data_IF_015390873344
#
_entry.id   IF_015390873344
#
_cell.length_a   1.000
_cell.length_b   1.000
_cell.length_c   1.000
_cell.angle_alpha   90.00
_cell.angle_beta   90.00
_cell.angle_gamma   90.00
#
_symmetry.space_group_name_H-M   'P 1'
#
loop_
_entity.id
_entity.type
_entity.pdbx_description
1 polymer ?
#
# COMPACT_ATOMS: atom_id res chain seq x y z
N UNK A 1 -13.46 23.76 3.41
CA UNK A 1 -12.66 23.37 1.99
C UNK A 1 -11.78 22.43 2.35
N UNK A 2 -11.56 21.47 1.77
CA UNK A 2 -10.73 20.16 2.59
C UNK A 2 -9.77 20.32 1.80
N UNK A 3 -8.52 20.94 2.63
CA UNK A 3 -6.86 21.16 2.24
C UNK A 3 -6.48 19.60 1.54
N UNK A 4 -5.73 20.04 -0.10
CA UNK A 4 -4.86 18.84 -0.07
C UNK A 4 -3.78 19.31 -0.05
N UNK A 5 -2.84 18.62 0.82
CA UNK A 5 -1.42 18.57 1.50
C UNK A 5 -0.64 17.55 0.48
N UNK A 6 0.80 17.78 -0.44
CA UNK A 6 1.35 17.59 -1.72
C UNK A 6 2.81 17.68 -0.81
N UNK A 7 3.29 16.21 -0.46
CA UNK A 7 4.99 16.66 -0.48
C UNK A 7 5.82 16.38 -1.67
N UNK A 8 6.58 16.90 -1.79
CA UNK A 8 7.64 17.22 -2.58
C UNK A 8 8.30 15.76 -2.72
N UNK A 9 8.95 15.49 -3.94
CA UNK A 9 10.41 14.56 -3.78
C UNK A 9 11.13 14.50 -2.71
N UNK A 10 12.16 15.88 -1.96
CA UNK A 10 12.72 16.16 -1.54
C UNK A 10 12.14 15.37 -0.39
N UNK A 11 10.67 16.03 0.27
CA UNK A 11 10.14 15.40 1.20
C UNK A 11 9.68 14.38 1.69
N UNK A 12 9.82 13.20 0.68
CA UNK A 12 9.52 12.32 0.59
C UNK A 12 11.02 11.18 0.75
N UNK A 13 11.46 11.92 0.28
CA UNK A 13 13.45 11.38 0.31
C UNK A 13 13.75 11.57 1.87
N UNK A 14 13.37 12.45 2.54
CA UNK A 14 13.73 12.67 3.67
C UNK A 14 13.03 11.82 4.87
N UNK A 15 11.61 11.31 4.24
CA UNK A 15 10.96 10.80 4.73
C UNK A 15 11.60 9.26 4.81
N UNK A 16 12.12 8.80 3.69
CA UNK A 16 12.56 7.50 3.64
C UNK A 16 14.37 7.47 4.25
N UNK A 17 14.82 8.14 4.21
CA UNK A 17 16.28 8.34 5.02
C UNK A 17 15.36 8.05 6.48
N UNK A 18 14.70 9.03 7.11
CA UNK A 18 14.21 8.64 8.48
C UNK A 18 13.88 7.28 8.52
N UNK A 19 12.98 6.70 7.99
CA UNK A 19 13.06 5.21 8.01
C UNK A 19 13.84 4.38 7.87
N UNK A 20 15.25 4.61 7.00
CA UNK A 20 16.13 3.41 7.07
C UNK A 20 16.60 3.93 8.28
N UNK A 21 17.35 5.39 8.92
CA UNK A 21 17.78 4.90 10.09
C UNK A 21 16.93 4.15 11.74
N UNK A 22 15.28 4.62 11.22
CA UNK A 22 14.59 3.79 12.43
C UNK A 22 14.96 2.06 12.27
N UNK A 23 14.91 1.55 11.10
CA UNK A 23 14.81 0.27 10.78
C UNK A 23 16.00 -0.39 10.96
N UNK A 24 17.36 0.13 10.63
CA UNK A 24 18.78 0.16 10.82
C UNK A 24 18.99 0.07 12.38
N UNK A 25 18.11 0.93 13.60
CA UNK A 25 18.49 0.82 14.92
C UNK A 25 17.14 -0.34 15.54
N UNK A 26 16.56 -0.77 14.68
CA UNK A 26 15.36 -1.61 14.83
C UNK A 26 15.91 -3.16 14.67
N UNK A 27 16.65 -3.35 13.37
CA UNK A 27 17.20 -4.62 13.37
C UNK A 27 18.83 -4.72 14.30
N UNK A 28 19.45 -3.85 14.23
CA UNK A 28 20.95 -3.52 14.85
C UNK A 28 20.55 -3.96 17.02
N UNK A 29 19.47 -3.61 17.12
CA UNK A 29 18.66 -4.04 18.55
C UNK A 29 18.31 -5.70 18.91
N UNK A 30 17.79 -6.14 17.56
CA UNK A 30 17.47 -7.43 17.71
C UNK A 30 18.54 -8.09 16.99
N UNK A 31 19.76 -7.56 16.74
CA UNK A 31 20.81 -8.59 16.31
C UNK A 31 20.55 -9.52 14.80
N UNK A 32 19.29 -8.72 14.32
CA UNK A 32 19.34 -9.21 12.30
C UNK A 32 20.10 -8.49 11.61
N UNK A 33 20.65 -10.01 10.78
CA UNK A 33 21.65 -9.28 9.67
C UNK A 33 21.35 -9.89 8.35
N UNK A 34 21.82 -9.21 7.66
CA UNK A 34 21.20 -9.59 6.18
C UNK A 34 20.24 -9.96 5.77
N UNK A 35 18.47 -8.99 6.15
CA UNK A 35 17.63 -9.13 6.09
C UNK A 35 17.37 -9.48 4.61
N UNK A 36 16.37 -10.14 4.38
CA UNK A 36 16.08 -9.79 2.47
C UNK A 36 14.63 -8.76 2.79
N UNK A 37 14.55 -8.03 1.31
CA UNK A 37 13.24 -7.56 1.72
C UNK A 37 12.35 -7.53 0.18
N UNK A 38 11.08 -7.38 0.85
CA UNK A 38 10.03 -7.27 -0.77
C UNK A 38 9.23 -6.23 -0.40
N UNK A 39 9.52 -5.43 -1.12
CA UNK A 39 8.08 -4.70 -1.88
C UNK A 39 6.61 -4.98 -2.45
N UNK A 40 5.46 -4.59 -1.85
CA UNK A 40 4.38 -4.73 -2.25
C UNK A 40 4.10 -3.46 -3.49
N UNK A 41 3.21 -4.57 -4.41
CA UNK A 41 3.32 -3.62 -5.51
C UNK A 41 2.03 -2.58 -5.78
N UNK A 42 2.04 -1.60 -5.88
CA UNK A 42 2.82 -0.82 -6.76
C UNK A 42 4.02 0.13 -6.07
N UNK A 43 3.58 0.36 -5.13
CA UNK A 43 4.04 1.83 -4.41
C UNK A 43 5.19 1.38 -3.56
N UNK A 44 4.92 0.53 -2.80
CA UNK A 44 5.46 -0.33 -1.89
C UNK A 44 7.36 -0.68 -2.52
N UNK A 45 7.13 -1.40 -3.97
CA UNK A 45 8.25 -1.96 -4.51
C UNK A 45 9.15 -0.22 -4.64
N UNK A 46 8.79 0.90 -4.62
CA UNK A 46 9.43 2.22 -5.08
C UNK A 46 10.27 2.48 -3.65
N UNK A 47 9.33 2.57 -2.85
CA UNK A 47 10.18 2.71 -1.78
C UNK A 47 10.97 1.63 -1.07
N UNK A 48 10.83 0.22 -1.66
CA UNK A 48 11.86 -0.36 -0.94
C UNK A 48 13.46 -0.64 -1.87
N UNK A 49 13.03 -0.11 -3.10
CA UNK A 49 14.35 0.03 -3.83
C UNK A 49 14.80 1.04 -2.94
N UNK A 50 14.50 2.19 -2.90
CA UNK A 50 15.17 3.26 -2.33
C UNK A 50 15.77 2.99 -0.90
N UNK A 51 14.91 2.46 0.20
CA UNK A 51 15.37 1.95 1.31
C UNK A 51 16.89 0.59 0.86
N UNK A 52 16.07 -0.16 -0.01
CA UNK A 52 17.38 -1.04 -0.23
C UNK A 52 19.17 -0.85 -0.34
N UNK A 53 19.04 0.53 -1.50
CA UNK A 53 20.06 1.31 -1.75
C UNK A 53 20.60 1.71 -0.19
N UNK A 54 19.97 2.50 0.23
CA UNK A 54 20.15 3.29 1.83
C UNK A 54 21.04 2.08 2.38
N UNK A 55 20.27 1.00 2.54
CA UNK A 55 20.80 0.09 3.89
C UNK A 55 22.01 -0.91 3.10
N UNK A 56 22.37 -0.74 2.13
CA UNK A 56 22.79 -1.73 0.97
C UNK A 56 22.68 -3.10 1.83
N UNK A 57 21.51 -4.00 1.27
CA UNK A 57 21.15 -4.76 1.26
C UNK A 57 21.86 -5.92 0.39
N UNK A 58 22.53 -6.61 0.48
CA UNK A 58 23.22 -7.34 -0.99
C UNK A 58 22.66 -8.36 -1.38
N UNK A 59 21.64 -9.17 -0.97
CA UNK A 59 20.23 -9.57 -1.50
C UNK A 59 20.08 -9.13 -2.43
N UNK A 60 19.24 -9.90 -3.73
CA UNK A 60 18.41 -9.18 -4.33
C UNK A 60 16.75 -8.65 -3.74
N UNK A 61 16.60 -7.20 -4.46
CA UNK A 61 14.98 -7.24 -4.06
C UNK A 61 13.74 -8.15 -4.50
N UNK A 62 13.11 -8.51 -3.51
CA UNK A 62 11.72 -9.08 -4.40
C UNK A 62 10.61 -8.35 -4.25
N UNK A 63 9.89 -8.56 -5.10
CA UNK A 63 8.43 -7.70 -5.03
C UNK A 63 7.03 -8.94 -5.15
N UNK A 64 5.68 -8.37 -4.39
CA UNK A 64 4.41 -9.39 -4.41
C UNK A 64 3.75 -8.19 -5.41
N UNK A 65 3.10 -9.13 -6.09
CA UNK A 65 1.46 -8.58 -6.60
C UNK A 65 0.72 -9.50 -5.89
N UNK A 66 -0.51 -8.58 -4.64
CA UNK A 66 -1.05 -9.75 -4.16
C UNK A 66 -2.97 -9.09 -4.67
N UNK A 67 -3.08 -8.59 -6.28
CA UNK A 67 -3.85 -7.79 -6.81
C UNK A 67 -4.95 -8.87 -6.99
N UNK A 68 -4.43 -10.56 -6.78
CA UNK A 68 -5.45 -11.55 -6.94
C UNK A 68 -6.39 -11.49 -6.06
N UNK A 69 -6.09 -11.01 -4.87
CA UNK A 69 -7.03 -11.47 -3.34
C UNK A 69 -8.19 -9.97 -2.67
N UNK A 70 -8.54 -9.83 -4.06
CA UNK A 70 -9.94 -8.61 -4.64
C UNK A 70 -10.87 -9.85 -4.43
N UNK A 71 -11.82 -9.88 -2.68
CA UNK A 71 -13.30 -10.17 -3.20
C UNK A 71 -14.55 -9.65 -4.09
N UNK A 72 -14.42 -8.57 -5.21
CA UNK A 72 -14.54 -8.27 -5.75
C UNK A 72 -15.07 -9.21 -7.34
N UNK A 73 -14.39 -10.33 -7.50
CA UNK A 73 -14.23 -11.02 -8.97
C UNK A 73 -15.93 -11.68 -9.12
N UNK A 74 -16.93 -11.57 -8.61
CA UNK A 74 -18.11 -12.24 -8.66
C UNK A 74 -18.97 -11.40 -9.75
N UNK A 75 -18.73 -10.14 -9.86
CA UNK A 75 -19.45 -8.83 -10.63
C UNK A 75 -18.73 -8.60 -12.00
N UNK A 76 -18.13 -8.68 -12.56
CA UNK A 76 -17.50 -7.90 -14.06
C UNK A 76 -16.42 -9.07 -14.56
N UNK A 77 -16.58 -9.46 -15.87
CA UNK A 77 -16.11 -10.37 -16.37
C UNK A 77 -14.33 -9.96 -16.67
N UNK A 78 -13.86 -9.02 -16.66
CA UNK A 78 -12.48 -8.54 -16.99
C UNK A 78 -11.95 -9.56 -15.97
N UNK A 79 -11.04 -10.33 -17.04
CA UNK A 79 -9.37 -10.84 -16.63
C UNK A 79 -8.57 -10.12 -15.88
N UNK A 80 -8.02 -9.96 -14.57
CA UNK A 80 -7.16 -9.13 -13.89
C UNK A 80 -5.47 -9.74 -15.06
N UNK A 81 -4.75 -8.93 -15.30
CA UNK A 81 -3.19 -8.94 -15.53
C UNK A 81 -2.99 -9.16 -14.40
N UNK A 82 -2.63 -10.71 -14.13
CA UNK A 82 -1.83 -11.12 -13.52
C UNK A 82 -0.31 -10.52 -13.18
N UNK A 83 0.35 -9.88 -12.50
CA UNK A 83 1.70 -9.36 -12.78
C UNK A 83 2.30 -10.92 -11.68
N UNK A 84 3.51 -12.08 -12.23
CA UNK A 84 3.81 -12.71 -11.36
C UNK A 84 4.76 -11.84 -10.17
N UNK A 85 4.49 -11.93 -8.62
CA UNK A 85 5.53 -11.86 -7.62
C UNK A 85 6.82 -12.17 -8.12
N UNK A 86 7.55 -12.26 -7.59
CA UNK A 86 9.07 -12.58 -7.99
C UNK A 86 9.62 -12.29 -6.74
N UNK A 87 10.17 -13.49 -6.06
CA UNK A 87 10.71 -13.81 -5.09
C UNK A 87 12.20 -14.62 -5.72
N UNK A 88 13.23 -13.83 -6.02
CA UNK A 88 14.10 -14.85 -6.38
C UNK A 88 15.13 -15.58 -5.20
N UNK A 89 14.86 -15.61 -4.07
CA UNK A 89 15.51 -16.56 -2.53
C UNK A 89 14.72 -17.20 -2.07
N UNK A 90 15.07 -18.13 -1.36
CA UNK A 90 14.10 -18.75 -0.17
C UNK A 90 13.93 -17.96 1.00
N UNK A 91 12.87 -17.86 1.10
CA UNK A 91 12.23 -17.17 2.39
C UNK A 91 12.23 -18.26 4.17
N UNK A 92 13.04 -19.53 3.38
CA UNK A 92 13.55 -20.28 4.73
C UNK A 92 14.18 -19.91 5.77
N UNK A 93 13.54 -19.54 7.24
CA UNK A 93 14.41 -19.58 8.55
C UNK A 93 15.17 -17.81 7.86
N UNK A 94 14.60 -17.11 7.19
CA UNK A 94 14.99 -15.82 7.10
C UNK A 94 14.00 -14.41 7.33
N UNK A 95 15.16 -13.70 8.19
CA UNK A 95 14.27 -12.44 8.22
C UNK A 95 13.53 -11.24 6.81
N UNK A 96 12.63 -11.14 6.82
CA UNK A 96 12.07 -10.52 6.09
C UNK A 96 11.85 -9.22 5.92
N UNK A 97 11.94 -7.77 5.43
CA UNK A 97 11.66 -6.82 5.62
C UNK A 97 10.61 -6.60 4.45
N UNK A 98 8.90 -6.24 4.72
CA UNK A 98 8.02 -6.26 3.77
C UNK A 98 7.39 -4.86 3.95
N UNK A 99 7.74 -4.18 3.06
CA UNK A 99 7.61 -2.26 2.66
C UNK A 99 6.57 -2.53 1.86
N UNK A 100 5.52 -1.38 2.57
CA UNK A 100 4.25 -0.80 1.97
C UNK A 100 4.10 0.54 1.42
N UNK A 101 3.68 0.98 0.70
CA UNK A 101 3.61 2.77 0.96
C UNK A 101 2.47 3.07 2.00
N UNK A 102 1.15 2.33 2.02
CA UNK A 102 0.16 3.45 2.91
C UNK A 102 -0.33 1.70 4.03
N UNK A 103 -0.18 1.84 5.09
CA UNK A 103 -0.89 0.98 5.83
C UNK A 103 -2.46 1.83 5.94
N UNK A 104 -3.48 0.84 6.07
CA UNK A 104 -5.19 1.71 6.28
C UNK A 104 -5.71 0.45 7.28
N UNK A 105 -6.73 -0.38 6.41
CA UNK A 105 -7.39 -1.77 6.96
C UNK A 105 -6.47 -2.94 7.28
N UNK A 106 -5.15 -3.12 6.58
CA UNK A 106 -4.67 -4.30 7.34
C UNK A 106 -4.56 -5.54 5.85
N UNK A 107 -5.30 -5.16 5.21
CA UNK A 107 -6.18 -6.39 4.05
C UNK A 107 -4.42 -6.55 3.16
N UNK A 108 -4.41 -5.60 2.94
CA UNK A 108 -3.24 -5.97 1.46
C UNK A 108 -2.03 -6.39 2.41
N UNK A 109 -1.22 -6.19 3.87
CA UNK A 109 -0.34 -6.99 4.07
C UNK A 109 -0.78 -8.12 4.67
N UNK A 110 -2.47 -8.41 4.53
CA UNK A 110 -2.66 -9.97 5.44
C UNK A 110 -2.57 -10.84 4.53
N UNK A 111 -2.99 -10.30 2.96
CA UNK A 111 -2.38 -11.09 1.69
C UNK A 111 -0.88 -11.39 1.55
N UNK A 112 -0.39 -9.97 1.75
CA UNK A 112 1.24 -10.41 1.40
C UNK A 112 1.65 -11.43 2.17
N UNK A 113 1.29 -11.53 3.54
CA UNK A 113 1.60 -12.23 4.46
C UNK A 113 1.35 -13.84 4.35
N UNK A 114 0.15 -14.03 3.49
CA UNK A 114 -0.07 -15.52 3.28
C UNK A 114 0.36 -15.34 2.09
N UNK A 115 0.82 -14.78 0.95
CA UNK A 115 2.00 -15.25 -0.22
C UNK A 115 3.06 -15.86 0.43
N UNK A 116 4.20 -14.68 1.35
CA UNK A 116 4.89 -14.69 2.03
C UNK A 116 5.34 -16.54 2.48
N UNK A 117 3.74 -16.98 3.08
CA UNK A 117 4.29 -18.02 3.97
C UNK A 117 3.84 -19.23 2.86
N UNK A 118 3.36 -18.96 1.62
CA UNK A 118 3.34 -19.91 0.33
C UNK A 118 4.68 -20.28 -0.05
N UNK A 119 5.52 -19.36 0.04
CA UNK A 119 6.66 -19.24 -0.87
C UNK A 119 7.67 -19.91 0.20
N UNK A 120 7.43 -19.80 1.59
CA UNK A 120 8.73 -20.60 2.24
C UNK A 120 8.27 -20.33 3.96
N UNK A 121 8.93 -20.89 4.90
CA UNK A 121 8.57 -20.50 6.51
C UNK A 121 10.01 -18.98 7.10
N UNK A 122 9.38 -17.91 7.00
CA UNK A 122 10.57 -16.95 7.45
C UNK A 122 10.49 -16.94 8.69
N UNK A 123 11.78 -16.59 9.66
CA UNK A 123 12.11 -16.63 10.80
C UNK A 123 11.35 -15.76 11.67
N UNK A 124 11.66 -14.40 10.96
CA UNK A 124 10.68 -13.26 11.05
C UNK A 124 9.78 -12.00 9.85
N UNK A 125 8.52 -11.40 9.77
CA UNK A 125 8.06 -10.50 9.19
C UNK A 125 8.38 -9.19 9.70
N UNK A 126 8.83 -8.43 9.22
CA UNK A 126 9.17 -6.86 9.83
C UNK A 126 7.94 -6.07 8.89
N UNK A 127 6.55 -5.16 9.22
CA UNK A 127 6.37 -4.62 8.30
C UNK A 127 7.11 -2.82 8.26
N UNK A 128 7.49 -2.52 7.23
CA UNK A 128 7.88 -1.28 6.86
C UNK A 128 6.68 -0.35 6.07
N UNK A 129 6.63 1.36 6.23
CA UNK A 129 5.61 1.88 5.77
C UNK A 129 5.77 2.87 5.28
N UNK A 130 6.02 3.59 4.31
CA UNK A 130 5.67 5.40 4.13
C UNK A 130 4.78 6.50 4.96
N UNK A 131 3.03 5.47 5.05
CA UNK A 131 2.38 6.31 5.66
C UNK A 131 1.94 5.50 6.66
N UNK A 132 1.24 5.71 7.85
CA UNK A 132 0.62 4.72 8.82
C UNK A 132 -1.06 5.99 8.58
N UNK A 133 -2.20 5.14 8.29
CA UNK A 133 -3.39 6.21 8.39
C UNK A 133 -4.57 5.12 9.12
N UNK A 134 -5.44 6.10 10.07
CA UNK A 134 -6.44 5.36 10.55
C UNK A 134 -7.44 4.56 9.81
N UNK A 135 -8.19 3.44 10.58
CA UNK A 135 -8.92 2.64 9.88
C UNK A 135 -8.95 1.31 9.93
N UNK A 136 -7.45 0.68 10.83
CA UNK A 136 -6.75 -0.20 10.68
C UNK A 136 -8.28 -1.06 11.06
N UNK A 137 -8.32 -2.68 10.46
CA UNK A 137 -9.79 -3.21 10.61
C UNK A 137 -9.04 -4.73 10.90
N UNK A 138 -7.89 -4.94 10.81
CA UNK A 138 -6.82 -6.19 11.09
C UNK A 138 -5.84 -5.62 12.62
N UNK A 139 -5.87 -6.37 12.95
CA UNK A 139 -4.72 -6.38 14.17
C UNK A 139 -3.09 -6.43 13.89
N UNK A 140 -2.84 -5.49 12.96
CA UNK A 140 -1.92 -5.00 11.72
C UNK A 140 -1.02 -3.77 12.28
N UNK A 141 0.04 -3.78 12.28
CA UNK A 141 1.05 -2.60 13.04
C UNK A 141 2.10 -2.55 12.29
N UNK A 142 2.73 -1.38 11.77
CA UNK A 142 4.41 -1.26 11.27
C UNK A 142 4.66 -1.25 11.98
N UNK A 143 6.16 -2.10 11.91
CA UNK A 143 7.41 -1.91 13.03
C UNK A 143 8.31 -0.16 12.53
N UNK A 144 8.20 0.38 11.40
CA UNK A 144 8.68 1.20 11.11
C UNK A 144 7.78 2.30 10.81
N UNK A 145 7.67 3.66 10.41
CA UNK A 145 6.62 4.16 9.56
C UNK A 145 7.17 5.76 9.44
N UNK A 146 7.02 5.89 8.30
CA UNK A 146 7.75 7.27 7.89
C UNK A 146 6.82 8.35 8.31
N UNK A 147 5.57 8.30 8.39
CA UNK A 147 4.62 9.63 9.05
C UNK A 147 3.44 8.71 9.13
N UNK A 148 2.72 9.17 10.39
CA UNK A 148 1.27 9.15 10.41
C UNK A 148 0.57 9.99 9.87
N UNK A 149 -0.89 9.63 9.28
CA UNK A 149 -1.80 10.52 8.69
C UNK A 149 -3.23 10.37 9.37
N UNK A 150 -3.97 11.12 10.60
CA UNK A 150 -4.93 11.15 10.77
C UNK A 150 -5.90 11.60 9.66
N UNK A 151 -7.67 11.19 10.25
CA UNK A 151 -8.33 11.48 9.40
C UNK A 151 -8.78 10.53 8.61
N UNK A 152 -10.00 9.68 8.98
CA UNK A 152 -10.44 8.71 7.97
C UNK A 152 -11.38 8.92 6.75
N UNK A 153 -11.20 9.92 6.31
CA UNK A 153 -11.47 10.28 4.81
C UNK A 153 -10.72 11.11 4.10
N UNK A 154 -9.24 10.66 4.57
CA UNK A 154 -8.17 11.76 3.59
C UNK A 154 -8.21 10.60 2.61
N UNK A 155 -7.24 10.73 1.47
CA UNK A 155 -6.66 9.72 0.81
C UNK A 155 -5.31 10.00 0.63
N UNK A 156 -4.36 8.96 0.41
CA UNK A 156 -2.90 8.71 0.20
C UNK A 156 -2.71 8.38 -0.71
N UNK A 157 -1.70 9.27 -1.49
CA UNK A 157 -1.91 8.23 -3.20
C UNK A 157 -0.16 9.21 -3.32
N UNK A 158 0.71 8.14 -3.33
CA UNK A 158 2.06 7.60 -4.04
C UNK A 158 2.49 7.73 -5.54
N UNK A 159 2.57 9.22 -5.86
CA UNK A 159 3.07 8.98 -6.77
C UNK A 159 4.48 8.80 -7.48
N UNK A 160 5.36 8.10 -9.00
CA UNK A 160 6.27 7.59 -8.77
C UNK A 160 6.70 7.08 -10.22
N UNK A 161 7.68 6.13 -10.65
CA UNK A 161 8.84 6.14 -9.45
C UNK A 161 9.75 7.36 -8.71
N UNK A 162 10.27 8.02 -10.03
CA UNK A 162 10.85 9.26 -9.80
C UNK A 162 10.47 10.54 -10.38
N UNK A 163 10.41 11.25 -10.25
CA UNK A 163 9.86 11.36 -8.59
C UNK A 163 9.21 10.90 -8.06
N UNK A 164 8.96 10.90 -6.82
CA UNK A 164 8.10 10.15 -5.86
C UNK A 164 7.36 11.30 -5.22
N UNK A 165 6.60 11.69 -4.87
CA UNK A 165 5.41 12.48 -4.63
C UNK A 165 4.23 11.82 -3.62
N UNK A 166 3.93 12.59 -2.30
CA UNK A 166 3.12 12.34 -1.89
C UNK A 166 1.97 12.99 -1.66
N UNK A 167 0.82 12.38 -2.00
CA UNK A 167 -0.35 13.64 -2.19
C UNK A 167 -1.78 12.66 -1.01
N UNK A 168 -1.94 13.79 -0.25
CA UNK A 168 -2.61 13.78 0.87
C UNK A 168 -4.09 14.73 0.79
N UNK A 169 -4.94 14.11 1.01
CA UNK A 169 -6.80 14.89 0.53
C UNK A 169 -7.72 14.19 0.37
N UNK A 170 -8.69 14.48 0.74
CA UNK A 170 -9.59 14.04 0.17
C UNK A 170 -10.25 14.07 -0.74
N UNK A 171 -10.74 12.64 -1.35
CA UNK A 171 -11.12 12.43 -2.85
C UNK A 171 -12.15 14.04 -3.15
N UNK A 172 -11.96 14.52 -4.69
CA UNK A 172 -12.96 15.13 -4.69
C UNK A 172 -14.14 14.70 -4.82
N UNK A 173 -15.35 15.58 -4.42
CA UNK A 173 -16.36 14.65 -4.48
C UNK A 173 -16.98 14.89 -5.92
N UNK A 174 -16.58 14.38 -7.15
CA UNK A 174 -16.99 14.06 -8.30
C UNK A 174 -16.80 12.77 -8.23
N UNK A 175 -18.52 12.71 -8.19
CA UNK A 175 -19.18 10.90 -9.06
C UNK A 175 -19.84 10.48 -7.67
N UNK A 176 -21.25 11.42 -6.92
CA UNK A 176 -22.06 11.13 -6.28
C UNK A 176 -23.47 11.49 -7.14
N UNK A 177 -23.89 12.24 -7.97
CA UNK A 177 -24.28 13.08 -8.60
C UNK A 177 -25.22 12.17 -9.96
N UNK A 178 -24.12 11.47 -10.17
CA UNK A 178 -25.09 11.06 -11.35
C UNK A 178 -25.89 9.75 -11.21
N UNK A 179 -25.96 9.34 -9.95
CA UNK A 179 -26.83 7.64 -9.27
C UNK A 179 -27.86 8.45 -9.09
N UNK A 180 -27.69 9.40 -8.26
CA UNK A 180 -29.00 10.45 -7.94
C UNK A 180 -30.41 11.08 -8.79
N UNK A 181 -30.04 11.16 -10.00
CA UNK A 181 -30.52 12.12 -11.25
C UNK A 181 -30.96 10.97 -12.13
N UNK A 182 -30.81 9.53 -12.13
CA UNK A 182 -31.38 8.57 -12.97
C UNK A 182 -32.30 8.25 -12.30
N UNK A 183 -32.36 8.29 -10.82
CA UNK A 183 -33.70 7.65 -9.88
C UNK A 183 -35.05 8.71 -10.33
N UNK A 184 -34.91 9.85 -9.77
CA UNK A 184 -35.22 10.81 -10.22
C UNK A 184 -36.43 11.21 -11.88
N UNK A 185 -35.60 10.69 -12.64
CA UNK A 185 -36.55 10.76 -14.11
C UNK A 185 -37.03 9.10 -14.29
N UNK A 186 -36.87 7.92 -13.58
CA UNK A 186 -37.84 6.85 -13.59
C UNK A 186 -39.26 7.36 -12.83
N UNK A 187 -39.26 8.26 -11.84
CA UNK A 187 -40.40 8.23 -11.42
C UNK A 187 -41.57 9.07 -11.72
N UNK A 188 -41.21 9.91 -12.63
CA UNK A 188 -42.32 10.74 -13.25
C UNK A 188 -43.51 9.86 -13.88
N UNK A 189 -44.70 10.43 -13.43
CA UNK A 189 -45.80 9.60 -13.60
C UNK A 189 -46.18 9.92 -15.40
N UNK A 190 -46.14 9.35 -15.99
CA UNK A 190 -47.01 9.46 -17.36
C UNK A 190 -48.37 9.79 -17.31
N UNK A 191 -48.54 11.11 -17.66
CA UNK A 191 -50.01 11.74 -17.93
C UNK A 191 -50.57 11.23 -19.04
N UNK A 192 -51.53 10.56 -18.67
CA UNK A 192 -52.16 10.67 -20.29
C UNK A 192 -52.94 11.27 -20.95
N UNK A 193 -53.02 11.26 -22.03
CA UNK A 193 -53.92 11.58 -23.49
C UNK A 193 -54.73 10.89 -23.36
N UNK A 194 -55.88 10.79 -23.15
CA UNK A 194 -57.14 10.96 -23.48
C UNK A 194 -57.84 12.00 -24.09
N UNK A 195 -57.95 11.13 -25.60
CA UNK A 195 -58.92 11.63 -26.41
C UNK A 195 -58.63 11.40 -28.19
#
# INVERSE_FOLDING_TARGET
MSETRTLGSHEVDGLIARIANDLWADLSRRGIKDPLMIGIHTGGVWIAQRLHQILGIGEPLGSLDIGFYRDDFTRVGMHPVVRPSSIPFSLEGRHILLVDDVLQSGRTVRAALNEIFDYGRPASVTLVVLVERDGRELPIEPRVRGMKVDGRDNRVTLTGPSPLNLIIGQPKHEARAAGAALESALCAPREGTAG
#
